data_IF_172829384189
#
_entry.id   IF_172829384189
#
_cell.length_a   1.000
_cell.length_b   1.000
_cell.length_c   1.000
_cell.angle_alpha   90.00
_cell.angle_beta   90.00
_cell.angle_gamma   90.00
#
_symmetry.space_group_name_H-M   'P 1'
#
loop_
_entity.id
_entity.type
_entity.pdbx_description
1 polymer ?
#
# COMPACT_ATOMS: atom_id res chain seq x y z
N UNK A 1 4.57 -4.11 12.29
CA UNK A 1 3.67 -4.50 10.94
C UNK A 1 3.33 -5.85 11.48
N UNK A 2 2.32 -6.74 11.11
CA UNK A 2 1.88 -8.00 11.01
C UNK A 2 1.33 -8.39 10.19
N UNK A 3 1.76 -9.44 9.19
CA UNK A 3 1.37 -10.16 8.00
C UNK A 3 0.92 -11.20 8.67
N UNK A 4 -0.80 -11.94 8.02
CA UNK A 4 -1.23 -13.01 8.10
C UNK A 4 -1.60 -13.44 6.79
N UNK A 5 -0.70 -15.11 6.69
CA UNK A 5 -1.22 -15.29 5.22
C UNK A 5 -2.63 -16.73 5.84
N UNK A 6 -3.71 -16.02 4.90
CA UNK A 6 -4.83 -17.02 5.56
C UNK A 6 -4.85 -18.39 5.15
N UNK A 7 -4.24 -18.78 3.59
CA UNK A 7 -4.14 -19.99 2.84
C UNK A 7 -2.69 -21.04 4.20
N UNK A 8 -1.86 -20.53 4.95
CA UNK A 8 -0.98 -20.96 5.37
C UNK A 8 -1.80 -20.79 6.97
N UNK A 9 -2.39 -20.14 7.26
CA UNK A 9 -2.85 -19.81 8.44
C UNK A 9 -1.41 -19.50 9.25
N UNK A 10 -0.70 -18.82 8.62
CA UNK A 10 0.72 -18.27 9.11
C UNK A 10 1.08 -17.22 9.72
N UNK A 11 1.10 -16.23 10.36
CA UNK A 11 1.45 -15.00 10.86
C UNK A 11 2.97 -14.41 11.04
N UNK A 12 3.35 -13.65 10.40
CA UNK A 12 4.92 -12.78 10.19
C UNK A 12 4.57 -11.43 10.87
N UNK A 13 5.83 -11.34 11.69
CA UNK A 13 5.82 -9.85 12.50
C UNK A 13 7.23 -9.43 11.88
N UNK A 14 7.21 -8.27 11.18
CA UNK A 14 8.42 -7.22 10.49
C UNK A 14 8.48 -6.03 11.36
N UNK A 15 9.71 -6.40 12.08
CA UNK A 15 10.21 -4.88 13.24
C UNK A 15 10.20 -4.16 12.46
N UNK A 16 10.19 -2.69 12.91
CA UNK A 16 10.45 -1.08 12.93
C UNK A 16 11.82 -0.97 13.93
N UNK A 17 12.47 -0.11 13.22
CA UNK A 17 13.43 0.53 14.01
C UNK A 17 13.04 1.39 15.32
N UNK A 18 13.59 1.41 16.68
CA UNK A 18 13.34 2.09 17.62
C UNK A 18 12.64 3.57 17.72
N UNK A 19 11.24 3.51 17.87
CA UNK A 19 10.47 5.39 17.81
C UNK A 19 10.17 5.23 16.50
N UNK A 20 10.29 4.89 15.38
CA UNK A 20 9.56 4.72 14.10
C UNK A 20 7.93 3.43 14.13
N UNK A 21 7.18 4.68 13.96
CA UNK A 21 5.77 3.61 13.73
C UNK A 21 5.10 3.87 12.44
N UNK A 22 4.37 4.17 11.89
CA UNK A 22 3.09 4.01 10.97
C UNK A 22 1.87 4.06 11.15
N UNK A 23 1.19 5.04 10.18
CA UNK A 23 -0.48 5.29 10.43
C UNK A 23 -1.20 4.38 9.59
N UNK A 24 -2.70 3.85 9.69
CA UNK A 24 -3.65 3.79 8.84
C UNK A 24 -3.67 3.92 7.63
N UNK A 25 -3.42 5.22 7.24
CA UNK A 25 -3.19 6.18 6.05
C UNK A 25 -1.71 5.52 5.27
N UNK A 26 -0.84 5.27 5.83
CA UNK A 26 0.46 4.83 5.23
C UNK A 26 0.65 3.69 4.91
N UNK A 27 -0.56 2.76 4.55
CA UNK A 27 0.10 0.89 4.48
C UNK A 27 -0.43 1.29 2.22
N UNK A 28 0.02 0.11 2.09
CA UNK A 28 -0.16 -0.34 0.76
C UNK A 28 0.61 -1.14 0.31
N UNK A 29 0.04 -2.03 -0.76
CA UNK A 29 0.81 -3.24 -1.36
C UNK A 29 1.21 -2.66 -2.40
N UNK A 30 2.69 -3.67 -3.21
CA UNK A 30 3.23 -3.80 -3.80
C UNK A 30 2.85 -4.70 -5.33
N UNK A 31 3.53 -4.37 -6.36
CA UNK A 31 2.91 -5.31 -7.50
C UNK A 31 2.84 -6.77 -7.31
N UNK A 32 3.93 -7.05 -6.25
CA UNK A 32 3.67 -8.53 -6.63
C UNK A 32 3.57 -9.16 -5.05
N UNK A 33 2.50 -8.23 -4.33
CA UNK A 33 2.26 -8.43 -2.93
C UNK A 33 3.25 -7.95 -1.86
N UNK A 34 4.24 -7.26 -1.94
CA UNK A 34 5.18 -6.63 -1.26
C UNK A 34 4.32 -5.90 -0.12
N UNK A 35 4.34 -5.63 0.95
CA UNK A 35 4.03 -4.22 2.02
C UNK A 35 4.64 -3.24 2.24
N UNK A 36 4.13 -2.43 1.87
CA UNK A 36 4.45 -0.72 1.52
C UNK A 36 4.35 -0.27 3.12
N UNK A 37 5.07 0.31 3.79
CA UNK A 37 4.85 1.16 4.93
C UNK A 37 5.45 2.37 4.49
N UNK A 38 4.68 3.76 4.60
CA UNK A 38 5.43 5.33 4.79
C UNK A 38 5.45 5.22 6.64
N UNK A 39 6.88 5.38 6.82
CA UNK A 39 7.00 5.29 8.26
C UNK A 39 7.49 7.02 8.29
N UNK A 40 7.73 7.12 9.89
CA UNK A 40 7.55 8.41 10.83
C UNK A 40 8.36 8.86 10.82
N UNK A 41 10.00 7.84 10.45
CA UNK A 41 11.25 8.85 10.28
C UNK A 41 11.26 9.18 8.44
N UNK A 42 10.35 9.27 7.48
CA UNK A 42 10.11 10.09 6.26
C UNK A 42 10.62 8.95 5.51
N UNK A 43 10.57 7.48 5.36
CA UNK A 43 10.75 6.26 4.41
C UNK A 43 9.59 5.55 4.33
N UNK A 44 9.42 5.77 2.70
CA UNK A 44 8.87 4.20 2.08
C UNK A 44 9.42 3.45 2.46
N UNK A 45 8.88 2.24 2.89
CA UNK A 45 9.34 0.85 2.84
C UNK A 45 8.95 0.07 2.72
N UNK A 46 9.40 -1.40 2.07
CA UNK A 46 9.36 -2.27 1.18
C UNK A 46 9.98 -3.52 2.17
N UNK A 47 8.65 -4.15 2.79
CA UNK A 47 8.88 -5.80 3.50
C UNK A 47 8.33 -6.92 2.21
N UNK A 48 9.06 -7.84 2.32
CA UNK A 48 8.52 -9.15 2.18
C UNK A 48 7.59 -9.64 3.32
N UNK A 49 6.09 -10.07 2.92
CA UNK A 49 4.97 -10.36 3.61
C UNK A 49 5.20 -11.68 4.26
N UNK A 50 5.64 -12.53 3.62
CA UNK A 50 5.96 -13.99 3.90
C UNK A 50 7.22 -14.36 4.87
N UNK A 51 8.16 -13.60 4.80
CA UNK A 51 9.37 -13.39 5.82
C UNK A 51 9.24 -12.54 6.85
N UNK A 52 8.65 -11.35 6.51
CA UNK A 52 8.95 -9.81 7.56
C UNK A 52 10.18 -9.19 7.25
N UNK A 53 11.18 -9.15 6.02
CA UNK A 53 11.92 -8.52 6.07
C UNK A 53 11.83 -7.18 5.47
N UNK A 54 12.89 -6.31 5.58
CA UNK A 54 12.23 -5.20 5.13
C UNK A 54 13.38 -5.35 3.52
N UNK A 55 13.04 -5.34 2.05
CA UNK A 55 13.39 -5.20 1.20
C UNK A 55 14.16 -4.03 0.26
N UNK A 56 13.81 -3.30 0.94
CA UNK A 56 14.40 -2.06 0.46
C UNK A 56 13.46 -0.55 1.13
N UNK A 57 13.96 0.42 0.85
CA UNK A 57 13.13 2.05 1.61
C UNK A 57 14.05 3.30 0.58
N UNK A 58 13.36 3.94 0.69
CA UNK A 58 13.36 5.66 0.36
C UNK A 58 12.65 6.02 1.34
N UNK A 59 14.43 7.35 1.36
CA UNK A 59 14.12 8.41 1.97
C UNK A 59 13.05 9.63 1.04
N UNK A 60 11.61 9.89 1.53
CA UNK A 60 10.79 11.16 0.49
C UNK A 60 10.63 12.40 1.45
N UNK A 61 10.87 12.25 2.92
CA UNK A 61 10.51 13.46 3.49
C UNK A 61 11.15 13.80 4.70
N UNK A 62 11.38 14.53 5.64
CA UNK A 62 11.68 14.80 6.68
C UNK A 62 11.11 13.53 8.04
N UNK A 63 11.42 13.59 9.58
CA UNK A 63 10.37 12.81 10.00
C UNK A 63 9.51 13.70 10.44
N UNK A 64 8.44 12.87 11.10
CA UNK A 64 7.11 13.39 11.09
C UNK A 64 6.17 12.83 12.46
N UNK A 65 5.72 13.47 13.03
CA UNK A 65 4.79 12.85 14.22
C UNK A 65 3.08 12.53 13.51
N UNK A 66 2.49 11.61 13.92
CA UNK A 66 0.90 11.43 13.79
C UNK A 66 0.71 12.81 14.86
N UNK A 67 -0.49 13.41 14.33
CA UNK A 67 -1.35 14.40 14.98
C UNK A 67 -2.47 14.04 15.98
N UNK A 68 -2.36 14.39 16.66
CA UNK A 68 -3.63 13.67 17.53
C UNK A 68 -5.08 14.48 17.33
N UNK A 69 -4.99 15.23 16.59
CA UNK A 69 -6.01 16.08 15.99
C UNK A 69 -6.79 15.11 15.33
N UNK A 70 -7.60 14.27 14.88
CA UNK A 70 -8.26 14.00 13.60
C UNK A 70 -8.25 14.59 12.48
N UNK A 71 -8.24 15.75 12.44
CA UNK A 71 -8.66 16.32 11.57
C UNK A 71 -7.50 17.11 10.28
N UNK A 72 -6.29 16.53 11.26
CA UNK A 72 -4.87 17.81 10.38
C UNK A 72 -4.79 16.70 9.40
N UNK A 73 -4.09 17.47 8.56
CA UNK A 73 -3.36 16.79 7.43
C UNK A 73 -2.26 15.83 7.90
N UNK A 74 -2.33 14.55 7.14
CA UNK A 74 -1.15 13.59 7.39
C UNK A 74 -0.67 13.17 5.98
N UNK A 75 0.75 12.33 6.15
CA UNK A 75 1.43 12.01 5.25
C UNK A 75 0.47 10.60 4.55
N UNK A 76 0.05 10.10 3.17
CA UNK A 76 -0.48 9.58 3.05
C UNK A 76 0.23 8.82 1.87
N UNK A 77 -0.46 7.50 1.62
CA UNK A 77 0.63 6.62 0.67
C UNK A 77 -1.11 5.80 -0.08
N UNK A 78 -1.03 5.93 -1.86
CA UNK A 78 -1.80 5.12 -2.12
C UNK A 78 -0.79 4.70 -4.06
N UNK A 79 -0.87 3.43 -4.20
CA UNK A 79 -0.40 2.73 -4.79
C UNK A 79 -0.91 2.12 -6.24
N UNK A 80 -0.78 2.36 -7.26
CA UNK A 80 -1.38 1.66 -8.36
C UNK A 80 -0.09 1.12 -9.58
N UNK A 81 -0.43 -0.16 -9.59
CA UNK A 81 0.53 -0.88 -9.83
C UNK A 81 2.29 -1.07 -9.24
N UNK A 82 2.97 -0.72 -9.87
CA UNK A 82 4.47 -0.48 -9.92
C UNK A 82 4.91 1.05 -9.44
N UNK A 83 3.58 2.02 -9.25
CA UNK A 83 4.02 3.45 -8.57
C UNK A 83 3.39 3.69 -7.74
N UNK A 84 4.61 3.82 -6.45
CA UNK A 84 3.83 4.51 -5.16
C UNK A 84 3.19 6.03 -5.02
N UNK A 85 2.12 6.58 -5.05
CA UNK A 85 2.28 8.07 -4.81
C UNK A 85 2.08 8.20 -2.99
N UNK A 86 3.06 9.71 -2.52
CA UNK A 86 3.01 9.37 -1.28
C UNK A 86 2.57 11.30 -1.01
N UNK A 87 1.88 11.82 -0.50
CA UNK A 87 1.72 12.88 -0.12
C UNK A 87 2.22 13.71 0.76
N UNK A 88 3.05 14.88 0.95
CA UNK A 88 3.97 15.32 2.27
C UNK A 88 2.90 16.35 2.35
N UNK A 89 2.21 16.53 3.36
CA UNK A 89 1.49 17.76 4.35
C UNK A 89 2.33 18.86 4.32
N UNK A 90 3.55 18.99 4.86
CA UNK A 90 4.76 19.98 5.31
C UNK A 90 4.70 20.26 4.64
N UNK A 91 5.43 19.86 3.27
CA UNK A 91 5.94 20.38 2.08
C UNK A 91 5.38 20.99 1.26
N UNK A 92 3.67 20.33 0.91
CA UNK A 92 3.04 20.50 0.45
C UNK A 92 3.44 19.93 -1.07
N UNK A 93 4.07 18.29 -0.50
CA UNK A 93 4.56 17.55 -1.97
C UNK A 93 3.71 16.67 -1.67
N UNK A 94 3.45 15.99 -3.47
CA UNK A 94 3.61 14.62 -4.25
C UNK A 94 4.66 13.86 -4.53
N UNK A 95 5.24 12.95 -3.72
CA UNK A 95 5.75 12.56 -5.00
C UNK A 95 5.62 10.80 -5.35
N UNK A 96 5.93 11.05 -6.38
CA UNK A 96 5.41 9.42 -7.25
C UNK A 96 7.39 8.57 -7.33
N UNK A 97 7.02 7.21 -6.63
CA UNK A 97 8.08 6.37 -6.31
C UNK A 97 7.70 5.09 -7.47
N UNK A 98 9.01 4.61 -8.11
CA UNK A 98 8.76 3.56 -8.84
C UNK A 98 9.23 2.36 -8.12
N UNK A 99 8.54 1.52 -7.58
CA UNK A 99 8.37 0.27 -6.57
C UNK A 99 8.54 -1.31 -7.35
N UNK A 100 8.63 -1.02 -9.12
CA UNK A 100 8.57 -2.15 -9.49
C UNK A 100 9.77 -3.13 -8.98
N UNK A 101 11.48 -2.60 -8.72
CA UNK A 101 12.36 -3.02 -7.80
C UNK A 101 12.23 -3.11 -6.50
N UNK A 102 11.18 -3.87 -5.48
CA UNK A 102 11.11 -3.61 -4.23
C UNK A 102 12.69 -3.41 -3.45
N UNK A 103 13.99 -3.90 -3.92
CA UNK A 103 15.18 -3.67 -3.54
C UNK A 103 15.87 -2.56 -3.28
N UNK A 104 15.20 -1.87 -4.54
CA UNK A 104 15.84 -0.42 -5.26
C UNK A 104 14.61 0.50 -5.76
N UNK A 105 14.12 1.15 -4.70
CA UNK A 105 12.68 1.47 -4.12
C UNK A 105 13.47 3.27 -5.19
N UNK A 106 12.39 3.96 -6.26
CA UNK A 106 13.32 5.34 -6.33
C UNK A 106 12.07 6.34 -6.94
N UNK A 107 12.50 7.11 -6.51
CA UNK A 107 11.66 8.64 -6.62
C UNK A 107 11.38 9.10 -8.35
N UNK A 108 10.70 8.82 -8.48
CA UNK A 108 10.42 9.34 -10.18
C UNK A 108 10.63 10.53 -10.22
N UNK A 109 9.66 11.22 -9.61
CA UNK A 109 9.36 12.83 -9.49
C UNK A 109 8.55 13.15 -8.18
N UNK A 110 8.79 14.62 -8.10
CA UNK A 110 8.00 14.91 -6.66
C UNK A 110 7.67 16.37 -7.45
N UNK A 111 6.14 16.76 -6.86
CA UNK A 111 5.25 18.08 -7.46
C UNK A 111 5.00 18.69 -5.91
N UNK A 112 5.08 20.00 -6.72
CA UNK A 112 4.10 20.96 -5.65
C UNK A 112 3.41 21.22 -5.57
N UNK A 113 1.83 21.18 -4.41
CA UNK A 113 0.30 21.20 -4.46
C UNK A 113 0.52 22.48 -4.28
N UNK A 114 -0.77 23.32 -5.16
CA UNK A 114 -1.47 24.48 -4.43
C UNK A 114 -1.79 24.66 -2.94
N UNK A 115 -2.20 23.06 -2.33
CA UNK A 115 -2.67 23.08 -1.33
C UNK A 115 -2.14 22.16 -0.39
N UNK A 116 -2.38 22.32 0.88
CA UNK A 116 -1.97 21.15 1.73
C UNK A 116 -2.78 19.88 1.37
N UNK A 117 -2.25 18.80 0.89
CA UNK A 117 -3.22 17.19 0.49
C UNK A 117 -3.11 16.73 2.16
N UNK A 118 -4.55 16.36 2.12
CA UNK A 118 -5.03 15.62 3.68
C UNK A 118 -5.70 14.53 2.86
N UNK A 119 -6.11 14.38 1.73
CA UNK A 119 -5.80 12.80 1.34
C UNK A 119 -5.42 12.41 0.08
N UNK A 120 -5.31 11.33 -0.08
CA UNK A 120 -4.99 10.97 -1.07
C UNK A 120 -5.86 9.68 -1.99
N UNK A 121 -6.00 9.81 -3.06
CA UNK A 121 -6.86 8.19 -3.61
C UNK A 121 -6.95 8.47 -4.73
N UNK A 122 -6.85 7.32 -5.63
CA UNK A 122 -7.31 7.35 -7.10
C UNK A 122 -7.73 6.22 -7.53
N UNK A 123 -7.79 5.75 -9.12
CA UNK A 123 -8.62 4.99 -9.53
C UNK A 123 -7.18 4.58 -10.51
N UNK A 124 -7.16 2.55 -10.16
CA UNK A 124 -6.26 2.26 -11.14
C UNK A 124 -6.32 2.26 -12.48
N UNK A 125 -5.58 2.24 -13.26
CA UNK A 125 -5.60 2.48 -14.19
C UNK A 125 -5.58 0.54 -15.27
N UNK A 126 -5.00 -0.63 -13.65
CA UNK A 126 -4.84 -1.58 -14.60
C UNK A 126 -6.59 -2.01 -15.00
N UNK A 127 -6.65 -2.63 -15.59
CA UNK A 127 -8.19 -3.47 -16.70
C UNK A 127 -8.24 -4.51 -15.13
N UNK A 128 -9.53 -4.44 -14.41
CA UNK A 128 -9.67 -5.32 -13.82
C UNK A 128 -9.74 -6.84 -14.34
N UNK A 129 -9.24 -7.95 -13.43
CA UNK A 129 -8.81 -9.27 -13.67
C UNK A 129 -10.27 -9.72 -14.11
N UNK A 130 -10.59 -10.09 -15.19
CA UNK A 130 -11.89 -10.92 -15.88
C UNK A 130 -12.41 -11.70 -14.29
N UNK A 131 -13.54 -11.67 -13.84
CA UNK A 131 -14.36 -12.28 -12.62
C UNK A 131 -14.54 -13.82 -13.86
N UNK A 132 -13.99 -14.57 -13.14
CA UNK A 132 -14.35 -16.16 -13.42
C UNK A 132 -15.77 -16.39 -13.36
N UNK A 133 -16.82 -16.39 -14.19
CA UNK A 133 -18.13 -17.09 -13.96
C UNK A 133 -18.10 -18.07 -13.83
N UNK A 134 -18.50 -18.59 -12.58
CA UNK A 134 -18.97 -19.63 -12.04
C UNK A 134 -20.03 -19.69 -12.51
N UNK A 135 -20.29 -20.10 -13.79
CA UNK A 135 -21.44 -20.99 -14.14
C UNK A 135 -22.42 -21.93 -13.06
N UNK A 136 -23.28 -21.11 -12.21
CA UNK A 136 -24.03 -22.57 -11.75
C UNK A 136 -24.79 -23.11 -12.85
N UNK A 137 -24.55 -24.27 -13.29
CA UNK A 137 -25.32 -25.41 -14.32
C UNK A 137 -26.70 -26.02 -13.39
N UNK A 138 -27.43 -25.00 -13.10
CA UNK A 138 -28.40 -25.75 -12.88
C UNK A 138 -29.48 -27.22 -13.57
N UNK A 139 -28.96 -28.24 -13.80
CA UNK A 139 -29.53 -29.50 -14.11
C UNK A 139 -30.98 -29.35 -13.83
N UNK A 140 -31.77 -29.29 -14.05
CA UNK A 140 -33.25 -29.23 -13.86
C UNK A 140 -33.57 -30.68 -14.67
N UNK A 141 -33.11 -32.02 -14.29
CA UNK A 141 -33.54 -33.41 -15.00
C UNK A 141 -34.82 -33.75 -14.22
N UNK A 142 -36.35 -32.76 -14.94
CA UNK A 142 -37.50 -33.17 -14.27
C UNK A 142 -37.66 -34.79 -15.08
N UNK A 143 -37.90 -35.51 -13.91
CA UNK A 143 -38.55 -37.18 -15.20
C UNK A 143 -40.40 -37.05 -14.35
N UNK A 144 -40.93 -37.29 -15.28
CA UNK A 144 -42.51 -37.62 -15.41
C UNK A 144 -42.32 -38.45 -16.15
N UNK A 145 -42.54 -39.85 -15.07
CA UNK A 145 -42.46 -41.26 -15.99
C UNK A 145 -44.37 -41.33 -15.08
N UNK A 146 -44.92 -42.00 -16.32
CA UNK A 146 -46.43 -42.58 -16.05
C UNK A 146 -46.53 -43.68 -15.49
#
# INVERSE_FOLDING_TARGET
MASIDTVAKKRTVSSLPQGVSYTFRSLGRGPQGEALLLTTDGKLRIFDPATGSELGSVQLMDAWSESETWQDPRPALWVDGKTAYVSDPATKKLHAVNIADAKAPKTLVSVELPQTPNELSGTSSSKPAPTQDHGHGESHEGDHGH
#
